data_IF_341406655820
#
_entry.id   IF_341406655820
#
_cell.length_a   1.000
_cell.length_b   1.000
_cell.length_c   1.000
_cell.angle_alpha   90.00
_cell.angle_beta   90.00
_cell.angle_gamma   90.00
#
_symmetry.space_group_name_H-M   'P 1'
#
loop_
_entity.id
_entity.type
_entity.pdbx_description
1 polymer ?
#
# COMPACT_ATOMS: atom_id res chain seq x y z
N UNK A 1 36.32 1.55 19.28
CA UNK A 1 36.28 0.82 18.63
C UNK A 1 34.68 0.12 19.26
N UNK A 2 35.23 -0.53 20.12
CA UNK A 2 34.01 -1.47 20.93
C UNK A 2 32.50 -0.75 20.87
N UNK A 3 32.34 0.27 21.41
CA UNK A 3 31.31 1.12 21.29
C UNK A 3 30.60 1.39 19.74
N UNK A 4 31.53 1.75 19.09
CA UNK A 4 31.20 2.22 17.54
C UNK A 4 30.23 0.73 17.53
N UNK A 5 30.93 -0.60 17.66
CA UNK A 5 30.46 -2.09 17.36
C UNK A 5 29.12 -2.22 18.07
N UNK A 6 29.15 -1.93 19.24
CA UNK A 6 28.14 -2.21 20.09
C UNK A 6 26.81 -0.96 19.41
N UNK A 7 26.70 0.42 19.17
CA UNK A 7 26.02 1.33 18.93
C UNK A 7 25.55 0.85 17.17
N UNK A 8 26.68 0.17 16.26
CA UNK A 8 25.83 -0.17 14.74
C UNK A 8 25.03 -1.30 14.68
N UNK A 9 25.61 -2.45 15.74
CA UNK A 9 25.07 -3.98 16.10
C UNK A 9 23.34 -3.83 16.92
N UNK A 10 22.86 -2.85 17.58
CA UNK A 10 22.25 -2.46 18.89
C UNK A 10 21.21 -1.44 17.50
N UNK A 11 21.48 -0.79 16.09
CA UNK A 11 20.73 0.00 15.81
C UNK A 11 20.70 -0.69 14.51
N UNK A 12 21.08 -1.40 13.98
CA UNK A 12 20.99 -2.18 12.73
C UNK A 12 19.60 -2.22 11.63
N UNK A 13 18.70 -2.60 12.84
CA UNK A 13 17.74 -2.20 12.07
C UNK A 13 16.43 -1.58 12.41
N UNK A 14 17.09 -0.36 13.25
CA UNK A 14 16.08 0.46 13.38
C UNK A 14 16.55 1.84 12.43
N UNK A 15 15.49 2.07 11.95
CA UNK A 15 15.50 3.76 10.93
C UNK A 15 15.65 4.59 11.53
N UNK A 16 15.10 4.94 12.16
CA UNK A 16 16.09 6.33 12.96
C UNK A 16 17.29 6.67 13.72
N UNK A 17 17.88 5.60 14.48
CA UNK A 17 19.26 5.20 15.15
C UNK A 17 20.43 4.83 14.35
N UNK A 18 20.12 4.28 13.36
CA UNK A 18 20.98 3.47 11.88
C UNK A 18 22.13 4.38 11.90
N UNK A 19 21.28 5.99 11.29
CA UNK A 19 21.73 6.61 10.43
C UNK A 19 23.05 7.72 11.62
N UNK A 20 22.44 8.12 12.53
CA UNK A 20 23.37 9.19 13.72
C UNK A 20 24.89 7.91 14.04
N UNK A 21 24.45 6.81 13.98
CA UNK A 21 25.29 5.69 14.78
C UNK A 21 26.55 5.62 13.48
N UNK A 22 26.04 4.99 12.65
CA UNK A 22 26.67 5.17 11.44
C UNK A 22 27.56 6.58 11.02
N UNK A 23 27.15 7.76 11.04
CA UNK A 23 27.70 9.41 10.51
C UNK A 23 28.72 9.09 12.04
N UNK A 24 28.21 8.63 13.14
CA UNK A 24 29.29 8.81 14.38
C UNK A 24 30.50 8.14 13.77
N UNK A 25 30.43 7.26 13.45
CA UNK A 25 31.67 5.77 12.84
C UNK A 25 32.64 6.40 12.01
N UNK A 26 31.74 6.64 10.62
CA UNK A 26 32.65 7.90 9.44
C UNK A 26 33.08 8.31 9.95
N UNK A 27 32.67 9.43 10.98
CA UNK A 27 33.68 10.75 11.72
C UNK A 27 34.96 10.20 12.36
N UNK A 28 34.96 9.12 12.84
CA UNK A 28 36.09 9.00 13.65
C UNK A 28 36.83 7.84 12.84
N UNK A 29 36.52 7.05 11.66
CA UNK A 29 37.36 6.71 10.83
C UNK A 29 38.13 8.01 10.17
N UNK A 30 37.27 8.79 9.26
CA UNK A 30 37.49 10.22 8.83
C UNK A 30 39.54 10.40 9.70
N UNK A 31 38.77 10.38 10.71
CA UNK A 31 40.18 10.88 11.57
C UNK A 31 41.31 10.12 12.29
N UNK A 32 41.21 8.84 11.48
CA UNK A 32 41.95 7.78 11.83
C UNK A 32 42.60 7.23 10.37
N UNK A 33 42.39 7.71 9.32
CA UNK A 33 43.18 7.53 7.86
C UNK A 33 44.40 7.33 7.55
N UNK A 34 45.12 8.32 9.04
CA UNK A 34 46.74 8.21 8.48
C UNK A 34 47.22 7.68 9.94
N UNK A 35 46.60 6.79 10.67
CA UNK A 35 47.49 6.39 11.63
C UNK A 35 48.22 4.88 11.19
N UNK A 36 48.81 4.29 11.69
CA UNK A 36 49.88 3.70 11.33
C UNK A 36 48.98 2.40 11.67
N UNK A 37 48.42 2.10 12.44
CA UNK A 37 48.06 0.51 13.24
C UNK A 37 46.68 0.12 12.28
N UNK A 38 45.66 1.36 12.62
CA UNK A 38 43.70 1.19 11.92
C UNK A 38 43.40 1.97 10.85
N UNK A 39 44.78 3.01 9.70
CA UNK A 39 44.69 3.66 8.67
C UNK A 39 44.38 3.17 7.51
N UNK A 40 44.82 1.91 7.33
CA UNK A 40 44.84 1.00 6.00
C UNK A 40 42.76 0.68 6.20
N UNK A 41 42.93 -0.25 7.35
CA UNK A 41 40.91 -0.45 7.32
C UNK A 41 40.22 0.59 7.06
N UNK A 42 40.91 1.83 8.13
CA UNK A 42 39.47 2.90 7.98
C UNK A 42 39.16 3.49 6.37
N UNK A 43 40.74 3.77 5.47
CA UNK A 43 40.58 3.81 4.37
C UNK A 43 39.41 2.18 3.97
N UNK A 44 39.73 1.45 3.76
CA UNK A 44 38.68 0.43 2.66
C UNK A 44 37.40 -0.13 3.57
N UNK A 45 37.21 0.70 4.67
CA UNK A 45 36.13 0.81 5.05
C UNK A 45 34.83 1.84 4.78
N UNK A 46 35.92 3.25 4.60
CA UNK A 46 35.08 4.44 4.24
C UNK A 46 34.84 4.28 2.86
N UNK A 47 35.67 3.47 1.72
CA UNK A 47 35.05 2.70 0.16
C UNK A 47 33.42 2.65 0.26
N UNK A 48 33.36 1.53 1.20
CA UNK A 48 31.74 1.39 1.57
C UNK A 48 30.96 2.12 2.61
N UNK A 49 31.08 3.10 2.80
CA UNK A 49 30.73 3.88 3.95
C UNK A 49 28.69 4.52 3.71
N UNK A 50 28.69 4.09 2.46
CA UNK A 50 27.18 4.41 2.32
C UNK A 50 26.44 2.96 2.58
N UNK A 51 27.48 1.86 2.72
CA UNK A 51 26.45 0.76 2.79
C UNK A 51 26.35 0.33 4.65
N UNK A 52 27.15 1.19 5.19
CA UNK A 52 27.05 1.04 6.82
C UNK A 52 25.88 1.43 7.40
N UNK A 53 24.90 2.48 6.67
CA UNK A 53 23.62 2.75 7.64
C UNK A 53 22.18 1.76 7.07
N UNK A 54 21.41 1.41 7.97
CA UNK A 54 20.63 1.08 7.40
C UNK A 54 19.67 1.21 5.97
N UNK A 55 19.82 0.31 5.42
CA UNK A 55 19.30 0.38 3.73
C UNK A 55 17.88 0.20 3.85
N UNK A 56 17.02 1.35 2.83
CA UNK A 56 15.19 1.13 2.92
C UNK A 56 15.15 -0.14 2.02
N UNK A 57 14.39 -0.85 2.07
CA UNK A 57 14.26 -2.11 1.07
C UNK A 57 12.62 -1.56 0.61
N UNK A 58 12.57 -1.58 -0.71
CA UNK A 58 11.00 -1.22 -0.64
C UNK A 58 10.51 -2.26 -2.12
N UNK A 59 9.78 -2.87 -2.23
CA UNK A 59 9.14 -3.40 -3.71
C UNK A 59 8.03 -3.09 -3.95
N UNK A 60 7.99 -2.98 -5.52
CA UNK A 60 7.07 -2.34 -6.25
C UNK A 60 6.21 -3.68 -7.14
N UNK A 61 5.05 -3.19 -6.99
CA UNK A 61 4.36 -4.43 -8.17
C UNK A 61 2.63 -3.99 -7.85
N UNK A 62 2.35 -4.73 -9.16
CA UNK A 62 1.01 -4.45 -9.47
C UNK A 62 -0.26 -5.39 -8.95
N UNK A 63 -1.74 -5.56 -8.74
CA UNK A 63 -2.33 -6.31 -8.51
C UNK A 63 -2.53 -7.52 -8.25
N UNK A 64 -1.66 -7.51 -9.98
CA UNK A 64 -2.06 -9.18 -11.02
C UNK A 64 -0.69 -9.82 -10.17
N UNK A 65 0.49 -9.53 -9.97
CA UNK A 65 1.30 -9.93 -8.71
C UNK A 65 0.67 -10.01 -7.10
N UNK A 66 0.40 -9.03 -6.94
CA UNK A 66 0.26 -9.34 -5.85
C UNK A 66 -1.00 -9.88 -4.95
N UNK A 67 -2.23 -9.98 -5.33
CA UNK A 67 -3.12 -10.35 -5.21
C UNK A 67 -3.55 -12.49 -5.94
N UNK A 68 -2.80 -12.26 -6.89
CA UNK A 68 -2.76 -13.69 -8.12
C UNK A 68 -1.28 -14.14 -7.51
N UNK A 69 -0.12 -14.27 -8.85
CA UNK A 69 0.69 -14.67 -8.87
C UNK A 69 1.55 -14.55 -7.79
N UNK A 70 2.01 -13.65 -7.17
CA UNK A 70 3.02 -13.31 -5.97
C UNK A 70 2.09 -13.64 -4.88
N UNK A 71 1.10 -13.27 -4.62
CA UNK A 71 0.88 -13.56 -3.44
C UNK A 71 0.86 -14.87 -2.34
N UNK A 72 1.51 -15.79 -2.56
CA UNK A 72 2.20 -16.64 -1.44
C UNK A 72 3.74 -16.07 -1.34
N UNK A 73 4.57 -15.87 -2.21
CA UNK A 73 5.55 -14.74 -1.80
C UNK A 73 5.87 -13.76 -0.79
N UNK A 74 4.16 -12.53 -1.48
CA UNK A 74 4.17 -11.24 -0.77
C UNK A 74 3.93 -11.99 0.83
N UNK A 75 2.70 -12.92 0.85
CA UNK A 75 2.41 -13.49 2.39
C UNK A 75 3.53 -13.46 2.99
N UNK A 76 4.45 -14.51 2.54
CA UNK A 76 5.68 -14.90 3.02
C UNK A 76 6.10 -14.15 3.47
N UNK A 77 6.72 -12.84 3.08
CA UNK A 77 7.07 -11.40 3.41
C UNK A 77 6.72 -10.94 4.46
N UNK A 78 5.78 -10.32 4.23
CA UNK A 78 4.94 -9.90 5.41
C UNK A 78 5.15 -11.08 6.77
N UNK A 79 4.47 -12.35 6.59
CA UNK A 79 5.24 -13.08 7.90
C UNK A 79 6.66 -13.39 8.26
N UNK A 80 7.66 -12.64 7.45
CA UNK A 80 8.90 -12.59 8.15
C UNK A 80 9.30 -12.27 9.28
N UNK A 81 8.18 -10.88 9.11
CA UNK A 81 8.34 -9.93 10.16
C UNK A 81 9.89 -8.50 9.81
N UNK A 82 10.33 -9.39 8.61
CA UNK A 82 11.31 -8.48 8.27
C UNK A 82 11.19 -6.94 7.98
N UNK A 83 12.11 -5.77 7.38
CA UNK A 83 11.64 -4.37 7.62
C UNK A 83 11.72 -4.16 5.92
N UNK A 84 10.98 -4.81 5.66
CA UNK A 84 10.37 -4.36 4.19
C UNK A 84 9.38 -3.49 3.64
N UNK A 85 9.28 -2.67 3.28
CA UNK A 85 8.37 -2.04 2.18
C UNK A 85 7.59 -2.48 1.31
N UNK A 86 6.47 -2.73 0.89
CA UNK A 86 5.43 -3.14 -0.15
C UNK A 86 4.72 -2.02 -0.71
N UNK A 87 4.59 -1.84 -1.78
CA UNK A 87 3.98 -0.83 -2.74
C UNK A 87 3.23 -1.42 -3.47
N UNK A 88 1.86 -1.75 -4.05
CA UNK A 88 1.01 -2.42 -4.74
C UNK A 88 0.23 -1.26 -5.51
N UNK A 89 0.18 -1.05 -6.70
CA UNK A 89 -0.63 -0.44 -7.54
C UNK A 89 -1.41 -1.37 -8.04
N UNK A 90 -2.53 -0.95 -7.42
CA UNK A 90 -4.02 -1.58 -7.62
C UNK A 90 -4.47 -1.08 -8.65
N UNK A 91 -4.50 -1.18 -10.20
CA UNK A 91 -4.83 -1.15 -11.39
C UNK A 91 -6.27 -1.80 -11.80
N UNK A 92 -6.57 -3.06 -10.33
CA UNK A 92 -7.80 -3.71 -10.40
C UNK A 92 -8.10 -5.06 -11.96
N UNK A 93 -6.49 -4.88 -12.34
CA UNK A 93 -7.00 -5.64 -13.66
C UNK A 93 -5.22 -6.10 -14.08
N UNK A 94 -4.87 -7.39 -14.62
CA UNK A 94 -3.89 -7.41 -15.36
C UNK A 94 -3.21 -6.23 -16.60
N UNK A 95 -2.67 -5.36 -15.74
CA UNK A 95 -2.71 -3.96 -17.18
C UNK A 95 -1.30 -4.28 -17.80
N UNK A 96 -0.34 -4.54 -17.40
CA UNK A 96 -0.06 -5.19 -18.84
C UNK A 96 0.09 -6.27 -19.85
N UNK A 97 -0.54 -7.06 -19.39
CA UNK A 97 -0.48 -8.29 -20.28
C UNK A 97 -2.21 -8.27 -21.11
N UNK A 98 -2.86 -6.64 -20.92
CA UNK A 98 -3.71 -6.78 -21.77
C UNK A 98 -5.50 -6.72 -20.79
N UNK A 99 -5.55 -6.47 -19.77
CA UNK A 99 -6.74 -6.06 -19.12
C UNK A 99 -7.41 -7.45 -18.55
N UNK A 100 -6.83 -8.57 -18.32
CA UNK A 100 -7.54 -9.38 -17.71
C UNK A 100 -7.79 -9.71 -16.29
N UNK A 101 -8.77 -10.12 -15.86
CA UNK A 101 -9.13 -9.84 -14.40
C UNK A 101 -8.20 -10.83 -13.39
N UNK A 102 -7.85 -9.90 -12.47
CA UNK A 102 -7.61 -10.22 -11.44
C UNK A 102 -8.26 -10.46 -9.95
N UNK A 103 -7.97 -11.10 -8.76
CA UNK A 103 -8.56 -11.72 -7.66
C UNK A 103 -8.53 -9.60 -7.14
N UNK A 104 -7.88 -8.96 -7.66
CA UNK A 104 -8.56 -7.27 -7.26
C UNK A 104 -9.63 -6.75 -8.08
N UNK A 105 -9.89 -7.76 -9.37
CA UNK A 105 -11.25 -6.72 -10.28
C UNK A 105 -12.14 -6.92 -9.61
N UNK A 106 -13.03 -5.88 -8.90
CA UNK A 106 -13.92 -5.73 -8.41
C UNK A 106 -14.93 -6.51 -9.09
N UNK A 107 -16.55 -6.52 -8.70
CA UNK A 107 -17.98 -7.00 -9.25
C UNK A 107 -18.16 -5.83 -10.00
N UNK A 108 -18.81 -6.96 -11.31
CA UNK A 108 -19.67 -5.93 -12.26
C UNK A 108 -19.01 -4.98 -13.33
N UNK A 109 -17.37 -5.56 -12.74
CA UNK A 109 -16.04 -4.85 -13.84
C UNK A 109 -16.39 -5.63 -15.30
N UNK A 110 -16.19 -5.41 -15.96
CA UNK A 110 -15.51 -6.32 -17.63
C UNK A 110 -14.22 -6.49 -17.72
N UNK A 111 -13.70 -7.33 -18.07
CA UNK A 111 -12.23 -7.81 -18.24
C UNK A 111 -12.05 -9.00 -19.01
N UNK A 112 -10.83 -9.00 -19.48
CA UNK A 112 -10.30 -10.14 -20.15
C UNK A 112 -10.81 -11.49 -19.11
N UNK A 113 -11.43 -12.41 -19.73
CA UNK A 113 -12.18 -13.51 -18.77
C UNK A 113 -12.80 -13.40 -17.74
N UNK A 114 -13.73 -11.97 -18.12
CA UNK A 114 -14.90 -11.54 -17.27
C UNK A 114 -16.06 -10.71 -18.19
N UNK A 115 -15.81 -11.17 -19.11
CA UNK A 115 -16.84 -10.46 -20.28
C UNK A 115 -18.23 -10.42 -20.21
N UNK A 116 -18.80 -11.31 -18.97
CA UNK A 116 -20.15 -10.85 -18.64
C UNK A 116 -20.17 -9.92 -17.40
N UNK A 117 -18.92 -9.44 -16.98
CA UNK A 117 -18.74 -9.01 -15.65
C UNK A 117 -18.48 -9.81 -14.67
N UNK A 118 -17.93 -9.51 -13.38
CA UNK A 118 -17.16 -10.31 -12.59
C UNK A 118 -18.20 -10.47 -11.28
N UNK A 119 -18.28 -11.63 -10.97
CA UNK A 119 -19.15 -11.56 -9.73
C UNK A 119 -19.13 -12.00 -8.73
N UNK A 120 -17.53 -12.32 -8.32
CA UNK A 120 -17.21 -12.41 -6.85
C UNK A 120 -16.44 -11.75 -6.24
N UNK A 121 -16.86 -11.37 -5.38
CA UNK A 121 -16.33 -9.72 -4.28
C UNK A 121 -14.29 -9.83 -4.69
N UNK A 122 -14.22 -8.73 -4.87
CA UNK A 122 -12.43 -8.12 -4.59
C UNK A 122 -11.82 -8.73 -3.43
N UNK A 123 -10.57 -9.54 -3.38
CA UNK A 123 -10.01 -10.02 -2.38
C UNK A 123 -9.37 -8.85 -1.58
N UNK A 124 -9.77 -8.73 -0.30
CA UNK A 124 -9.12 -7.58 0.43
C UNK A 124 -7.69 -7.96 1.25
N UNK A 125 -7.17 -7.58 0.14
CA UNK A 125 -5.16 -8.00 0.49
C UNK A 125 -5.04 -6.90 1.86
N UNK A 126 -5.65 -5.87 1.97
CA UNK A 126 -5.10 -4.81 3.44
C UNK A 126 -5.59 -5.63 4.23
N UNK A 127 -7.13 -5.97 4.91
CA UNK A 127 -7.86 -6.77 5.63
C UNK A 127 -6.45 -8.17 6.03
N UNK A 128 -6.04 -8.78 4.87
CA UNK A 128 -5.22 -10.33 4.86
C UNK A 128 -4.23 -9.19 5.69
N UNK A 129 -3.02 -8.78 5.25
CA UNK A 129 -1.95 -8.14 6.06
C UNK A 129 -2.54 -7.61 6.85
N UNK A 130 -3.84 -6.94 8.02
CA UNK A 130 -3.98 -6.51 9.02
C UNK A 130 -4.19 -7.56 10.22
N UNK A 131 -4.47 -8.76 9.54
CA UNK A 131 -4.68 -9.79 10.38
C UNK A 131 -3.29 -10.31 11.20
N UNK A 132 -2.44 -10.11 10.39
CA UNK A 132 -1.19 -10.12 11.31
C UNK A 132 -0.58 -9.77 12.37
N UNK A 133 -1.69 -8.43 12.83
CA UNK A 133 -1.23 -7.32 14.01
C UNK A 133 -0.37 -6.71 14.10
N UNK A 134 0.99 -6.91 13.52
CA UNK A 134 2.10 -6.38 13.02
C UNK A 134 2.79 -5.95 11.77
N UNK A 135 2.18 -5.96 11.17
CA UNK A 135 2.33 -4.97 10.19
C UNK A 135 1.59 -3.87 9.57
N UNK A 136 2.58 -2.59 9.16
CA UNK A 136 1.86 -1.42 9.03
C UNK A 136 1.22 -1.50 7.38
N UNK A 137 0.22 -1.29 7.54
CA UNK A 137 -1.07 -1.15 5.98
C UNK A 137 -2.14 -0.09 5.90
N UNK A 138 -1.37 0.58 4.42
CA UNK A 138 -2.11 1.65 4.34
C UNK A 138 -2.87 1.40 2.97
N UNK A 139 -4.20 1.71 2.59
CA UNK A 139 -4.67 2.26 1.50
C UNK A 139 -4.89 3.20 0.91
N UNK A 140 -4.64 3.94 -0.49
CA UNK A 140 -3.97 5.05 -0.45
C UNK A 140 -4.76 5.21 -1.91
N UNK A 141 -5.31 6.55 -2.18
CA UNK A 141 -5.47 7.44 -3.33
C UNK A 141 -4.80 8.49 -3.48
N UNK A 142 -3.73 8.65 -4.72
CA UNK A 142 -3.13 10.17 -4.62
C UNK A 142 -4.11 11.35 -5.31
N UNK A 143 -4.96 10.98 -6.23
CA UNK A 143 -6.05 12.29 -6.54
C UNK A 143 -6.67 12.96 -6.03
N UNK A 144 -7.34 11.50 -3.98
CA UNK A 144 -8.19 11.87 -3.26
C UNK A 144 -7.30 12.97 -2.12
N UNK A 145 -6.11 12.80 -1.77
CA UNK A 145 -5.41 12.84 -0.95
C UNK A 145 -4.03 12.59 -1.24
N UNK A 146 -2.93 13.50 -1.91
CA UNK A 146 -1.60 13.35 -1.52
C UNK A 146 -1.29 13.58 -0.24
N UNK A 147 -1.49 14.25 0.67
CA UNK A 147 -1.07 14.33 1.79
C UNK A 147 -0.81 13.03 2.92
N UNK A 148 -2.47 12.65 2.30
CA UNK A 148 -2.54 10.87 3.16
C UNK A 148 -1.17 9.95 2.51
N UNK A 149 -0.93 9.97 1.49
CA UNK A 149 -0.12 9.26 0.54
C UNK A 149 1.89 9.33 1.43
N UNK A 150 1.63 10.84 1.15
CA UNK A 150 2.53 11.23 1.85
C UNK A 150 2.59 10.43 2.90
N UNK A 151 2.07 10.85 3.39
CA UNK A 151 2.41 10.50 5.24
C UNK A 151 2.20 8.73 5.45
N UNK A 152 1.50 8.18 4.81
CA UNK A 152 1.40 6.97 4.60
C UNK A 152 3.16 6.38 4.13
N UNK A 153 3.61 6.77 3.15
CA UNK A 153 5.44 6.27 2.79
C UNK A 153 6.00 6.77 3.76
N UNK A 154 5.84 7.96 4.33
CA UNK A 154 6.69 8.19 5.60
C UNK A 154 6.71 7.47 6.76
N UNK A 155 5.32 7.10 7.02
CA UNK A 155 5.09 5.78 8.28
C UNK A 155 5.58 4.51 7.65
N UNK A 156 5.57 4.12 6.69
CA UNK A 156 5.57 2.86 6.17
C UNK A 156 7.66 3.05 6.29
N UNK A 157 7.96 3.66 5.67
CA UNK A 157 9.56 3.81 6.28
C UNK A 157 9.93 4.50 7.07
N UNK A 158 9.60 4.22 8.50
CA UNK A 158 9.92 4.94 9.82
C UNK A 158 9.46 3.41 10.25
N UNK A 159 8.79 2.38 9.78
CA UNK A 159 8.33 1.33 10.65
C UNK A 159 9.39 0.07 10.97
N UNK A 160 9.60 -0.41 12.03
CA UNK A 160 10.58 -1.58 12.07
C UNK A 160 9.93 -2.88 11.46
N UNK A 161 9.60 -2.93 10.49
CA UNK A 161 8.67 -4.14 10.18
C UNK A 161 8.20 -4.34 8.76
N UNK A 162 7.26 -5.04 8.31
CA UNK A 162 6.99 -5.08 7.05
C UNK A 162 5.72 -3.93 7.08
N UNK A 163 5.79 -3.41 5.90
CA UNK A 163 4.54 -2.74 5.63
C UNK A 163 4.14 -2.59 3.99
N UNK A 164 2.81 -2.47 3.93
CA UNK A 164 1.82 -2.69 2.94
C UNK A 164 1.11 -1.84 2.33
N UNK A 165 1.63 -0.81 1.73
CA UNK A 165 0.84 0.44 1.29
C UNK A 165 0.52 0.11 -0.37
N UNK A 166 -1.28 0.25 -0.37
CA UNK A 166 -1.77 -0.38 -1.30
C UNK A 166 -2.39 1.61 -2.22
N UNK A 167 -1.55 1.45 -3.58
CA UNK A 167 -2.11 2.74 -3.83
C UNK A 167 -3.63 2.49 -5.04
N UNK A 168 -4.50 2.71 -5.15
CA UNK A 168 -5.48 3.04 -6.07
C UNK A 168 -4.83 3.69 -7.50
N UNK A 169 -4.62 2.81 -8.77
CA UNK A 169 -3.98 3.26 -9.96
C UNK A 169 -4.99 3.01 -11.05
N UNK A 170 -5.73 4.26 -11.52
CA UNK A 170 -6.36 4.24 -13.16
C UNK A 170 -5.51 3.86 -13.89
N UNK A 171 -6.41 2.64 -14.79
CA UNK A 171 -5.24 1.97 -16.05
C UNK A 171 -6.09 2.51 -17.33
N UNK A 172 -5.88 2.57 -18.80
CA UNK A 172 -6.00 2.37 -20.08
C UNK A 172 -7.62 1.74 -20.08
N UNK A 173 -7.33 0.58 -19.57
CA UNK A 173 -8.96 -0.89 -19.42
C UNK A 173 -9.23 -0.07 -18.38
N UNK A 174 -9.64 0.60 -17.59
CA UNK A 174 -11.27 1.51 -17.48
C UNK A 174 -11.69 1.59 -18.23
N UNK A 175 -10.93 2.46 -18.68
CA UNK A 175 -12.00 3.58 -20.02
C UNK A 175 -12.77 4.48 -19.34
N UNK A 176 -11.94 4.88 -19.07
CA UNK A 176 -12.51 6.67 -18.45
C UNK A 176 -12.78 7.10 -18.98
N UNK A 177 -13.72 7.67 -18.80
CA UNK A 177 -15.03 9.20 -20.03
C UNK A 177 -14.48 10.11 -19.56
N UNK A 178 -13.56 10.95 -20.86
CA UNK A 178 -12.50 11.67 -20.40
C UNK A 178 -10.94 11.14 -20.63
N UNK A 179 -10.73 10.14 -20.83
CA UNK A 179 -9.26 9.75 -20.70
C UNK A 179 -8.28 9.21 -19.38
N UNK A 180 -7.38 9.29 -19.83
CA UNK A 180 -6.28 9.40 -18.63
C UNK A 180 -5.62 10.46 -18.10
N UNK A 181 -6.06 12.02 -19.25
CA UNK A 181 -5.84 13.08 -18.12
C UNK A 181 -6.39 13.44 -17.29
N UNK A 182 -7.19 12.37 -16.98
CA UNK A 182 -8.22 13.15 -15.62
C UNK A 182 -7.76 11.97 -14.26
N UNK A 183 -6.96 11.25 -14.77
CA UNK A 183 -6.89 9.74 -13.63
C UNK A 183 -6.90 10.27 -12.32
N UNK A 184 -6.40 11.42 -11.78
CA UNK A 184 -6.04 11.88 -10.17
C UNK A 184 -7.47 12.34 -9.66
N UNK A 185 -8.23 12.94 -10.72
CA UNK A 185 -9.93 13.38 -10.48
C UNK A 185 -11.10 12.32 -10.61
N UNK A 186 -10.37 11.04 -11.41
CA UNK A 186 -10.99 9.88 -11.11
C UNK A 186 -10.92 9.30 -10.00
N UNK A 187 -9.80 8.76 -9.48
CA UNK A 187 -9.13 8.45 -8.12
C UNK A 187 -10.12 9.02 -7.01
N UNK A 188 -10.03 10.39 -6.97
CA UNK A 188 -11.00 11.10 -5.94
C UNK A 188 -12.48 11.21 -6.11
N UNK A 189 -13.31 11.36 -7.18
CA UNK A 189 -14.45 10.30 -7.64
C UNK A 189 -14.38 8.94 -6.82
N UNK A 190 -13.61 7.97 -7.00
CA UNK A 190 -13.85 7.01 -6.01
C UNK A 190 -13.76 6.82 -5.01
N UNK A 191 -12.96 7.85 -4.37
CA UNK A 191 -13.13 7.81 -2.45
C UNK A 191 -14.36 8.31 -2.29
N UNK A 192 -14.64 9.71 -3.20
CA UNK A 192 -16.37 10.25 -2.92
C UNK A 192 -17.31 9.43 -3.23
N UNK A 193 -17.60 8.58 -4.12
CA UNK A 193 -18.53 7.80 -3.90
C UNK A 193 -18.50 6.77 -3.38
N UNK A 194 -17.26 6.17 -2.37
CA UNK A 194 -17.42 4.79 -1.62
C UNK A 194 -16.61 3.89 -2.22
N UNK A 195 -16.79 3.65 -3.59
CA UNK A 195 -15.75 3.22 -4.15
C UNK A 195 -14.59 2.18 -3.49
N UNK A 196 -13.87 3.47 -3.19
CA UNK A 196 -12.62 3.22 -2.75
C UNK A 196 -12.51 3.75 -1.43
N UNK A 197 -11.94 3.67 -0.23
CA UNK A 197 -11.83 3.96 0.91
C UNK A 197 -10.20 4.29 1.22
N UNK A 198 -9.81 5.39 1.47
CA UNK A 198 -8.44 5.46 2.32
C UNK A 198 -8.15 5.34 3.92
N UNK A 199 -7.63 4.98 4.32
CA UNK A 199 -7.16 4.18 5.79
C UNK A 199 -5.47 3.95 5.66
N UNK A 200 -5.47 4.01 7.01
CA UNK A 200 -4.17 3.64 7.90
C UNK A 200 -4.43 3.03 9.01
N UNK A 201 -3.58 1.70 8.75
CA UNK A 201 -3.33 0.87 10.12
C UNK A 201 -1.84 0.76 10.57
N UNK A 202 -1.64 1.91 11.85
CA UNK A 202 -0.08 1.42 12.61
C UNK A 202 0.09 0.92 13.59
N UNK A 203 0.62 -0.70 13.47
CA UNK A 203 0.48 -1.12 14.99
C UNK A 203 1.19 -0.86 16.19
N UNK A 204 1.75 0.02 15.69
CA UNK A 204 2.75 1.28 17.01
C UNK A 204 1.76 1.56 18.04
N UNK A 205 0.44 2.20 17.78
CA UNK A 205 -0.28 3.00 17.93
C UNK A 205 -0.88 2.13 18.99
N UNK A 206 -1.01 0.72 19.19
CA UNK A 206 -1.32 -0.42 19.95
C UNK A 206 -0.92 -0.31 21.35
N UNK A 207 0.89 0.06 21.07
CA UNK A 207 2.00 0.13 22.19
C UNK A 207 1.16 1.72 22.83
N UNK A 208 0.91 2.70 21.93
CA UNK A 208 0.58 3.63 22.89
C UNK A 208 -0.94 3.71 23.79
N UNK A 209 -1.42 2.35 23.82
CA UNK A 209 -2.90 2.33 23.61
C UNK A 209 -4.09 2.99 23.37
N UNK A 210 -3.75 3.30 21.71
CA UNK A 210 -4.26 4.17 20.95
C UNK A 210 -5.20 2.81 19.90
N UNK A 211 -6.27 3.41 19.49
CA UNK A 211 -6.36 2.33 18.07
C UNK A 211 -5.51 2.31 17.33
N UNK A 212 -4.74 1.26 16.53
CA UNK A 212 -4.26 1.27 15.19
C UNK A 212 -5.15 1.73 14.01
N UNK A 213 -6.12 1.59 14.09
CA UNK A 213 -6.85 1.52 12.63
C UNK A 213 -7.20 3.26 12.50
N UNK A 214 -6.80 3.94 11.31
CA UNK A 214 -7.31 5.48 11.56
C UNK A 214 -7.90 5.67 9.70
N UNK A 215 -9.27 5.70 9.95
CA UNK A 215 -10.12 6.06 8.53
C UNK A 215 -10.02 7.25 7.94
N UNK A 216 -9.11 7.71 6.98
CA UNK A 216 -8.91 9.09 6.44
C UNK A 216 -9.66 9.43 5.15
N UNK A 217 -11.00 8.77 4.96
CA UNK A 217 -11.90 8.83 4.09
C UNK A 217 -13.33 9.83 4.82
N UNK A 218 -13.79 10.78 4.67
CA UNK A 218 -15.14 11.01 5.05
C UNK A 218 -16.09 10.03 4.33
N UNK A 219 -17.37 9.98 4.87
CA UNK A 219 -18.68 9.09 4.15
C UNK A 219 -18.61 9.62 2.90
N UNK A 220 -19.09 8.64 2.43
CA UNK A 220 -19.74 8.74 0.85
C UNK A 220 -20.88 9.82 0.48
N UNK A 221 -20.04 10.91 -0.30
CA UNK A 221 -20.91 12.18 -0.88
C UNK A 221 -21.62 11.91 -1.83
N UNK A 222 -20.84 10.69 -3.17
CA UNK A 222 -21.32 10.86 -4.20
C UNK A 222 -22.08 9.68 -4.41
N UNK A 223 -22.80 9.40 -5.79
CA UNK A 223 -23.71 8.38 -5.83
C UNK A 223 -22.25 7.41 -6.59
N UNK A 224 -22.56 6.39 -6.03
CA UNK A 224 -21.24 5.10 -6.36
C UNK A 224 -22.06 4.54 -7.47
N UNK A 225 -23.24 4.82 -8.03
CA UNK A 225 -23.81 4.05 -9.53
C UNK A 225 -23.14 5.64 -11.11
N UNK A 226 -22.76 6.23 -10.26
CA UNK A 226 -22.54 7.29 -11.28
C UNK A 226 -21.44 7.24 -11.69
N UNK A 227 -20.26 6.78 -10.76
CA UNK A 227 -18.81 7.01 -10.99
C UNK A 227 -18.64 5.63 -11.22
N UNK A 228 -19.27 4.41 -11.43
CA UNK A 228 -18.96 3.39 -12.15
C UNK A 228 -19.07 3.55 -13.45
N UNK A 229 -20.35 4.01 -13.99
CA UNK A 229 -21.14 4.35 -15.39
C UNK A 229 -20.06 5.20 -15.88
N UNK A 230 -19.26 6.07 -15.24
CA UNK A 230 -18.05 6.90 -16.10
C UNK A 230 -17.22 6.10 -16.54
N UNK A 231 -16.76 4.68 -16.30
CA UNK A 231 -16.05 3.73 -16.23
C UNK A 231 -16.45 3.07 -17.45
N UNK A 232 -16.05 2.75 -18.99
CA UNK A 232 -16.36 1.46 -19.95
C UNK A 232 -16.05 -0.11 -19.67
N UNK A 233 -15.24 -0.23 -18.77
CA UNK A 233 -15.46 -1.36 -17.70
C UNK A 233 -16.82 -2.10 -17.22
N UNK A 234 -17.45 -0.95 -16.86
CA UNK A 234 -18.76 -0.91 -16.17
C UNK A 234 -20.57 -0.80 -17.04
N UNK A 235 -20.24 0.25 -17.81
CA UNK A 235 -20.70 1.17 -18.53
C UNK A 235 -21.45 -0.04 -20.34
N UNK A 236 -20.38 -1.07 -20.43
CA UNK A 236 -20.52 -1.74 -21.76
C UNK A 236 -21.10 -2.82 -21.05
N UNK A 237 -21.12 -3.29 -20.20
CA UNK A 237 -22.16 -4.38 -19.57
C UNK A 237 -23.33 -4.15 -19.81
N UNK A 238 -23.74 -3.09 -19.62
CA UNK A 238 -25.34 -2.66 -19.60
C UNK A 238 -25.75 -2.71 -21.15
N UNK A 239 -24.93 -2.47 -21.91
CA UNK A 239 -25.25 -3.00 -23.62
C UNK A 239 -24.92 -4.46 -23.76
N UNK A 240 -24.20 -4.82 -23.09
CA UNK A 240 -23.90 -6.40 -23.41
C UNK A 240 -24.61 -7.52 -22.71
N UNK A 241 -25.29 -6.95 -21.15
CA UNK A 241 -26.13 -8.02 -20.74
C UNK A 241 -27.02 -6.82 -19.90
N UNK A 242 -27.71 -6.15 -19.86
CA UNK A 242 -27.95 -5.67 -19.29
C UNK A 242 -29.11 -5.63 -17.84
N UNK A 243 -29.43 -6.78 -17.88
CA UNK A 243 -30.05 -7.35 -16.57
C UNK A 243 -28.95 -8.02 -15.53
N UNK A 244 -28.25 -8.73 -16.07
CA UNK A 244 -27.25 -9.13 -15.37
C UNK A 244 -26.06 -7.94 -14.56
N UNK A 245 -26.29 -6.42 -15.68
CA UNK A 245 -25.34 -5.25 -15.28
C UNK A 245 -26.35 -5.10 -13.99
N UNK A 246 -27.30 -4.69 -14.07
CA UNK A 246 -27.89 -4.52 -12.57
C UNK A 246 -28.07 -5.28 -11.28
N UNK A 247 -28.04 -6.58 -11.61
CA UNK A 247 -28.15 -7.34 -10.27
C UNK A 247 -26.60 -7.06 -10.35
N UNK A 248 -25.53 -6.78 -11.21
CA UNK A 248 -24.35 -6.89 -10.30
C UNK A 248 -23.73 -5.48 -10.10
N UNK A 249 -24.43 -4.42 -10.42
CA UNK A 249 -24.08 -3.17 -10.13
C UNK A 249 -24.69 -3.02 -8.46
N UNK A 250 -25.94 -3.38 -8.24
CA UNK A 250 -26.52 -2.98 -6.94
C UNK A 250 -26.00 -4.19 -5.75
N UNK A 251 -25.01 -5.52 -6.49
CA UNK A 251 -24.44 -6.21 -5.67
C UNK A 251 -23.21 -5.63 -5.09
N UNK A 252 -22.26 -4.70 -6.50
CA UNK A 252 -21.13 -4.46 -6.24
C UNK A 252 -21.19 -2.80 -5.17
N UNK A 253 -22.36 -2.12 -5.41
CA UNK A 253 -23.06 -0.71 -4.23
C UNK A 253 -22.91 -1.45 -2.68
N UNK A 254 -23.87 -2.24 -2.81
CA UNK A 254 -23.86 -3.15 -1.22
C UNK A 254 -22.55 -3.41 -0.67
N UNK A 255 -21.70 -3.99 -2.02
CA UNK A 255 -20.12 -4.56 -1.18
C UNK A 255 -19.45 -3.20 -0.96
N UNK A 256 -19.49 -2.13 -1.46
CA UNK A 256 -18.96 -0.64 -1.01
C UNK A 256 -19.00 -0.35 0.03
N UNK A 257 -21.23 -0.75 0.23
CA UNK A 257 -21.54 -0.07 1.45
C UNK A 257 -20.92 -0.79 2.76
N UNK A 258 -20.89 -1.79 3.00
CA UNK A 258 -20.90 -2.73 3.84
C UNK A 258 -19.08 -2.94 4.10
N UNK A 259 -18.25 -2.27 3.23
CA UNK A 259 -16.93 -2.20 3.04
C UNK A 259 -16.68 -1.08 4.39
N UNK A 260 -17.49 0.31 3.67
CA UNK A 260 -17.14 1.26 4.43
C UNK A 260 -17.97 1.64 6.12
N UNK A 261 -19.30 0.99 5.73
CA UNK A 261 -19.49 0.97 7.99
C UNK A 261 -18.63 0.14 8.46
N UNK A 262 -18.19 -1.01 7.90
CA UNK A 262 -16.86 -2.04 8.30
C UNK A 262 -14.99 -1.07 9.02
N UNK A 263 -15.14 -0.60 7.66
CA UNK A 263 -13.98 0.51 8.08
C UNK A 263 -14.70 1.13 9.30
N UNK A 264 -15.65 1.71 9.40
CA UNK A 264 -16.16 3.19 10.00
C UNK A 264 -16.16 2.60 11.50
N UNK A 265 -16.59 1.54 11.48
CA UNK A 265 -16.90 0.59 12.96
C UNK A 265 -15.41 0.22 13.61
N UNK A 266 -14.34 -0.10 12.60
CA UNK A 266 -12.82 -0.32 13.02
C UNK A 266 -12.65 0.94 13.66
N UNK A 267 -12.34 2.18 12.62
CA UNK A 267 -12.19 3.62 13.15
C UNK A 267 -12.85 3.72 14.83
N UNK A 268 -14.26 3.23 14.93
CA UNK A 268 -14.78 3.71 15.97
C UNK A 268 -14.53 2.92 17.13
N UNK A 269 -13.34 1.60 17.09
CA UNK A 269 -13.34 1.07 18.34
C UNK A 269 -12.09 2.17 19.65
N UNK A 270 -12.60 1.89 20.91
CA UNK A 270 -12.04 2.40 21.48
C UNK A 270 -10.62 2.13 21.74
N UNK A 271 -9.47 3.34 22.39
CA UNK A 271 -8.92 3.01 22.64
C UNK A 271 -8.56 1.87 23.51
N UNK A 272 -7.47 1.18 23.53
CA UNK A 272 -7.16 0.51 24.43
C UNK A 272 -7.28 0.78 26.29
N UNK A 273 -8.02 0.34 27.03
CA UNK A 273 -7.67 0.98 28.61
C UNK A 273 -6.09 0.62 29.25
#
# INVERSE_FOLDING_TARGET
TTLFRSQILDTVCDSTASRPATDALIAELEKNVDDAKVGELAKKTLIDKDELAKKSMWIFGGDGWAYDIGFGGLDHVIASGENVNILVFDTEVYSNTGGQASKATPVGSVAQFAAAGKSVKKKDLAAIAMSYGYVYVAQCAMGADNNQVLKAMVEAESYNGPSLVICYAPCINHGIKGGMSIAQQEEKKAVEAGYWNIFRYDPRRADEGKNPFMLDCKAPSASYRDFIMGEVRYNSLTRSFPERAEQLFAKAEKVAEEKYAHLEKLASLPDAE
#
